data_IF_419014274874
#
_entry.id   IF_419014274874
#
_cell.length_a   1.000
_cell.length_b   1.000
_cell.length_c   1.000
_cell.angle_alpha   90.00
_cell.angle_beta   90.00
_cell.angle_gamma   90.00
#
_symmetry.space_group_name_H-M   'P 1'
#
loop_
_entity.id
_entity.type
_entity.pdbx_description
1 polymer ?
#
# COMPACT_ATOMS: atom_id res chain seq x y z
N UNK A 1 -4.62 -0.56 28.88
CA UNK A 1 -6.38 -0.97 28.57
C UNK A 1 -6.73 -1.38 27.54
N UNK A 2 -6.61 -2.62 27.27
CA UNK A 2 -6.56 -3.57 26.06
C UNK A 2 -8.03 -3.34 25.66
N UNK A 3 -8.04 -3.60 23.93
CA UNK A 3 -9.23 -3.78 23.39
C UNK A 3 -9.26 -4.80 23.29
N UNK A 4 -10.35 -5.52 23.85
CA UNK A 4 -11.52 -6.86 23.82
C UNK A 4 -11.48 -7.27 22.51
N UNK A 5 -10.62 -8.16 22.25
CA UNK A 5 -11.58 -9.42 21.00
C UNK A 5 -13.17 -9.45 21.33
N UNK A 6 -13.88 -9.62 19.83
CA UNK A 6 -15.37 -10.01 20.18
C UNK A 6 -15.09 -11.58 20.66
N UNK A 7 -16.38 -11.44 21.55
CA UNK A 7 -16.74 -12.75 21.56
C UNK A 7 -16.72 -13.77 20.69
N UNK A 8 -16.73 -15.27 20.60
CA UNK A 8 -16.60 -16.28 19.90
C UNK A 8 -17.75 -16.10 19.23
N UNK A 9 -18.81 -15.59 18.60
CA UNK A 9 -20.53 -16.21 18.70
C UNK A 9 -20.71 -15.72 17.66
N UNK A 10 -20.37 -14.12 17.12
CA UNK A 10 -20.68 -13.57 15.67
C UNK A 10 -19.27 -13.67 14.99
N UNK A 11 -18.49 -14.64 14.49
CA UNK A 11 -17.63 -14.28 13.53
C UNK A 11 -17.78 -14.04 12.44
N UNK A 12 -18.10 -12.49 11.58
CA UNK A 12 -18.30 -12.08 10.73
C UNK A 12 -17.72 -12.93 9.07
N UNK A 13 -18.74 -12.99 8.33
CA UNK A 13 -18.48 -14.04 6.96
C UNK A 13 -17.35 -13.25 6.63
N UNK A 14 -16.83 -11.85 6.68
CA UNK A 14 -15.19 -11.66 6.39
C UNK A 14 -15.29 -10.81 7.00
N UNK A 15 -13.58 -11.15 7.44
CA UNK A 15 -13.13 -10.03 8.20
C UNK A 15 -11.21 -9.37 7.82
N UNK A 16 -11.31 -7.93 7.87
CA UNK A 16 -10.49 -7.65 6.62
C UNK A 16 -9.23 -6.56 8.07
N UNK A 17 -8.03 -6.86 7.20
CA UNK A 17 -6.87 -6.20 8.45
C UNK A 17 -6.08 -5.66 7.79
N UNK A 18 -6.63 -3.93 7.94
CA UNK A 18 -5.81 -2.65 7.35
C UNK A 18 -4.38 -2.40 8.22
N UNK A 19 -3.54 -3.08 7.37
CA UNK A 19 -2.16 -2.73 7.98
C UNK A 19 -1.28 -1.30 7.40
N UNK A 20 -0.96 -0.53 8.35
CA UNK A 20 -0.73 1.20 7.68
C UNK A 20 0.31 1.28 8.08
N UNK A 21 1.23 2.20 7.37
CA UNK A 21 2.43 2.14 7.76
C UNK A 21 2.78 3.89 8.77
N UNK A 22 3.53 4.24 9.51
CA UNK A 22 3.69 5.37 10.30
C UNK A 22 3.20 6.69 9.84
N UNK A 23 2.62 7.11 8.77
CA UNK A 23 2.80 8.33 7.94
C UNK A 23 2.05 9.07 8.77
N UNK A 24 2.58 10.29 9.04
CA UNK A 24 1.45 11.19 10.00
C UNK A 24 0.04 11.84 9.30
N UNK A 25 -0.31 11.75 8.35
CA UNK A 25 -1.28 11.66 7.58
C UNK A 25 -2.30 11.12 7.80
N UNK A 26 -1.98 9.78 8.41
CA UNK A 26 -3.12 8.72 8.19
C UNK A 26 -3.82 9.40 9.37
N UNK A 27 -5.30 8.92 9.41
CA UNK A 27 -6.21 8.96 10.26
C UNK A 27 -6.15 7.88 11.26
N UNK A 28 -6.66 8.47 12.57
CA UNK A 28 -6.81 6.65 13.56
C UNK A 28 -6.66 5.41 13.00
N UNK A 29 -6.34 4.50 13.74
CA UNK A 29 -6.59 2.69 13.66
C UNK A 29 -8.39 3.02 14.19
N UNK A 30 -8.77 3.70 15.28
CA UNK A 30 -10.25 3.63 15.49
C UNK A 30 -11.08 4.04 14.43
N UNK A 31 -10.89 5.03 14.10
CA UNK A 31 -11.47 5.96 12.64
C UNK A 31 -11.52 4.96 11.28
N UNK A 32 -10.69 4.35 11.50
CA UNK A 32 -10.70 3.11 10.08
C UNK A 32 -11.04 1.82 10.70
N UNK A 33 -11.51 1.54 11.88
CA UNK A 33 -12.71 0.51 11.86
C UNK A 33 -13.89 0.55 11.89
N UNK A 34 -14.74 -0.65 11.53
CA UNK A 34 -16.39 -0.60 11.40
C UNK A 34 -16.72 -0.73 12.47
N UNK A 35 -17.79 -0.32 12.65
CA UNK A 35 -18.84 -0.81 14.30
C UNK A 35 -19.27 -2.44 14.05
N UNK A 36 -19.38 -2.93 13.19
CA UNK A 36 -19.69 -4.46 13.10
C UNK A 36 -18.41 -5.36 13.01
N UNK A 37 -16.96 -4.61 13.04
CA UNK A 37 -16.13 -5.34 13.09
C UNK A 37 -15.22 -5.97 11.86
N UNK A 38 -16.13 -6.08 10.97
CA UNK A 38 -15.60 -6.46 9.62
C UNK A 38 -14.20 -5.71 9.20
N UNK A 39 -13.77 -4.35 9.67
CA UNK A 39 -12.76 -3.77 9.28
C UNK A 39 -12.01 -3.08 10.46
N UNK A 40 -10.73 -4.38 10.70
CA UNK A 40 -9.97 -3.83 11.56
C UNK A 40 -8.93 -3.01 11.17
N UNK A 41 -7.84 -1.81 11.50
CA UNK A 41 -6.56 -1.07 11.51
C UNK A 41 -5.26 -1.43 12.51
N UNK A 42 -4.32 -1.51 12.16
CA UNK A 42 -3.31 -1.27 13.01
C UNK A 42 -2.22 -0.43 12.13
N UNK A 43 -1.47 0.07 12.93
CA UNK A 43 -0.04 0.60 12.20
C UNK A 43 1.60 -0.33 12.67
N UNK A 44 1.87 -0.34 11.22
CA UNK A 44 3.20 -1.00 11.68
C UNK A 44 4.27 -0.83 12.64
N UNK A 45 5.02 -1.75 13.18
CA UNK A 45 6.29 -0.87 14.24
C UNK A 45 6.90 0.14 13.49
N UNK A 46 7.77 1.05 13.30
CA UNK A 46 8.56 1.91 13.30
C UNK A 46 9.65 0.69 12.10
N UNK A 47 10.08 1.74 11.50
CA UNK A 47 11.33 0.81 10.13
C UNK A 47 11.03 -1.06 9.92
N UNK A 48 9.46 -0.97 10.13
CA UNK A 48 8.96 -2.57 9.17
C UNK A 48 8.41 -2.70 7.87
N UNK A 49 8.20 -0.76 7.73
CA UNK A 49 7.20 -0.62 6.48
C UNK A 49 7.90 -1.74 5.00
N UNK A 50 9.16 -1.30 5.04
CA UNK A 50 9.79 -2.15 3.86
C UNK A 50 10.02 -3.02 3.85
N UNK A 51 9.64 -3.92 5.01
CA UNK A 51 9.76 -5.52 5.06
C UNK A 51 8.08 -6.12 4.70
N UNK A 52 7.44 -5.44 5.50
CA UNK A 52 5.68 -5.53 5.41
C UNK A 52 4.89 -5.49 3.91
N UNK A 53 5.09 -4.47 3.93
CA UNK A 53 4.42 -3.47 2.92
C UNK A 53 5.01 -4.05 1.98
N UNK A 54 3.71 -5.00 0.21
CA UNK A 54 4.33 -5.29 -0.60
C UNK A 54 4.60 -4.37 -1.24
N UNK A 55 3.89 -3.08 -1.43
CA UNK A 55 4.40 -1.32 -1.97
C UNK A 55 5.75 -1.38 -2.29
N UNK A 56 6.29 -1.88 -1.09
CA UNK A 56 7.92 -1.43 -0.95
C UNK A 56 8.57 -2.32 -1.30
N UNK A 57 8.73 -4.15 -1.48
CA UNK A 57 9.01 -5.12 -1.93
C UNK A 57 9.54 -5.05 -3.40
N UNK A 58 8.48 -5.19 -4.09
CA UNK A 58 8.50 -4.99 -5.50
C UNK A 58 7.71 -3.86 -6.09
N UNK A 59 6.26 -3.47 -5.89
CA UNK A 59 5.36 -2.96 -6.22
C UNK A 59 5.88 -1.76 -7.19
N UNK A 60 6.32 -0.73 -5.93
CA UNK A 60 7.08 0.42 -6.60
C UNK A 60 8.48 0.56 -7.58
N UNK A 61 8.61 -0.83 -7.36
CA UNK A 61 10.01 -1.04 -8.49
C UNK A 61 9.81 -1.35 -9.65
N UNK A 62 8.78 -2.08 -9.91
CA UNK A 62 7.99 -2.78 -10.91
C UNK A 62 7.75 -1.13 -11.75
N UNK A 63 6.84 -1.24 -11.23
CA UNK A 63 6.15 0.58 -11.53
C UNK A 63 7.07 1.47 -12.05
N UNK A 64 7.83 1.81 -11.40
CA UNK A 64 9.06 2.37 -12.05
C UNK A 64 9.62 1.65 -13.12
N UNK A 65 10.48 0.46 -13.34
CA UNK A 65 10.61 -0.30 -14.39
C UNK A 65 9.87 0.14 -15.56
N UNK A 66 8.45 0.03 -15.63
CA UNK A 66 7.71 0.17 -16.65
C UNK A 66 8.00 1.64 -17.07
N UNK A 67 7.77 2.60 -16.00
CA UNK A 67 7.85 4.04 -16.33
C UNK A 67 9.00 4.39 -17.38
N UNK A 68 10.52 4.10 -16.57
CA UNK A 68 11.82 4.48 -17.69
C UNK A 68 11.57 3.56 -18.74
N UNK A 69 11.13 2.26 -19.10
CA UNK A 69 10.81 1.52 -20.50
C UNK A 69 10.07 2.60 -21.16
N UNK A 70 8.89 3.42 -21.00
CA UNK A 70 7.97 3.50 -21.46
C UNK A 70 8.86 4.90 -21.86
N UNK A 71 9.49 5.57 -21.21
CA UNK A 71 10.25 7.28 -21.36
C UNK A 71 10.94 7.00 -22.12
N UNK A 72 12.02 6.02 -22.49
CA UNK A 72 12.61 5.53 -22.59
C UNK A 72 12.38 4.84 -24.55
N UNK A 73 11.68 4.27 -24.60
CA UNK A 73 10.47 3.87 -25.74
C UNK A 73 10.35 5.73 -26.63
N UNK A 74 9.39 6.26 -25.58
CA UNK A 74 9.17 7.42 -26.20
C UNK A 74 10.72 8.50 -26.58
N UNK A 75 11.46 8.73 -25.74
CA UNK A 75 12.74 9.90 -26.43
C UNK A 75 13.31 8.90 -27.53
N UNK A 76 13.27 7.26 -27.62
CA UNK A 76 14.13 6.69 -28.95
C UNK A 76 13.23 7.25 -29.84
N UNK A 77 11.45 6.86 -30.23
CA UNK A 77 10.97 7.05 -31.36
C UNK A 77 10.50 8.51 -31.35
N UNK A 78 11.29 9.65 -30.68
CA UNK A 78 11.13 10.88 -31.22
C UNK A 78 11.20 11.24 -32.59
N UNK A 79 11.14 11.11 -33.50
CA UNK A 79 11.42 11.92 -34.77
C UNK A 79 12.55 13.06 -35.27
N UNK A 80 12.79 13.78 -34.34
CA UNK A 80 13.58 14.59 -33.93
C UNK A 80 14.65 14.02 -33.68
N UNK A 81 15.28 12.94 -33.79
CA UNK A 81 16.50 12.23 -33.58
C UNK A 81 16.84 11.52 -34.71
N UNK A 82 15.40 11.17 -35.56
CA UNK A 82 15.79 10.81 -36.74
C UNK A 82 16.38 11.17 -38.59
N UNK A 83 16.00 12.71 -37.90
CA UNK A 83 16.85 13.58 -39.40
C UNK A 83 18.41 13.92 -39.50
N UNK A 84 19.15 13.25 -38.34
CA UNK A 84 20.34 13.26 -38.85
C UNK A 84 21.43 11.80 -38.92
N UNK A 85 20.48 10.80 -39.95
CA UNK A 85 21.13 10.00 -39.98
C UNK A 85 21.47 9.98 -41.77
#
# INVERSE_FOLDING_TARGET
>A
MGSQLPAYGERPDSFFFLLLNSCPGHPSAEELCTDDGEISAMFLPSNTTALIQPIDQNVIQNIKLGYRKLLLTNILNDPVQNENL
#
